data_IF_998427012500
#
_entry.id   IF_998427012500
#
_cell.length_a   1.000
_cell.length_b   1.000
_cell.length_c   1.000
_cell.angle_alpha   90.00
_cell.angle_beta   90.00
_cell.angle_gamma   90.00
#
_symmetry.space_group_name_H-M   'P 1'
#
loop_
_entity.id
_entity.type
_entity.pdbx_description
1 polymer ?
#
# COMPACT_ATOMS: atom_id res chain seq x y z
N UNK A 1 -59.03 58.61 8.32
CA UNK A 1 -57.25 58.50 8.33
C UNK A 1 -56.50 57.77 9.60
N UNK A 2 -57.26 56.83 9.73
CA UNK A 2 -56.48 55.98 10.87
C UNK A 2 -55.71 54.92 10.57
N UNK A 3 -56.52 54.21 9.10
CA UNK A 3 -55.89 52.70 9.00
C UNK A 3 -53.76 52.94 8.48
N UNK A 4 -53.23 54.20 7.76
CA UNK A 4 -52.18 54.42 7.59
C UNK A 4 -50.90 53.60 8.43
N UNK A 5 -50.90 53.50 9.71
CA UNK A 5 -49.78 53.00 10.87
C UNK A 5 -49.98 51.86 10.55
N UNK A 6 -51.07 51.08 10.34
CA UNK A 6 -51.16 49.34 10.99
C UNK A 6 -50.69 48.96 9.35
N UNK A 7 -51.22 49.35 8.19
CA UNK A 7 -50.69 48.97 6.72
C UNK A 7 -49.18 49.39 6.43
N UNK A 8 -48.49 50.44 7.36
CA UNK A 8 -46.98 50.29 7.10
C UNK A 8 -46.45 49.48 8.02
N UNK A 9 -46.62 49.26 8.99
CA UNK A 9 -46.46 48.13 10.28
C UNK A 9 -46.33 46.72 9.37
N UNK A 10 -47.40 46.46 8.69
CA UNK A 10 -47.56 44.68 7.88
C UNK A 10 -46.15 45.18 6.97
N UNK A 11 -46.42 45.68 6.34
CA UNK A 11 -45.15 45.95 5.00
C UNK A 11 -43.83 46.02 5.36
N UNK A 12 -43.59 46.43 6.91
CA UNK A 12 -42.41 46.34 7.40
C UNK A 12 -42.06 45.13 7.93
N UNK A 13 -43.10 43.96 8.45
CA UNK A 13 -43.06 42.71 9.25
C UNK A 13 -42.38 42.23 7.82
N UNK A 14 -43.58 42.25 6.46
CA UNK A 14 -43.12 41.33 5.61
C UNK A 14 -41.73 41.56 4.73
N UNK A 15 -41.39 42.73 4.98
CA UNK A 15 -40.26 42.90 4.58
C UNK A 15 -38.62 42.58 5.48
N UNK A 16 -38.93 42.75 6.31
CA UNK A 16 -38.12 42.03 7.36
C UNK A 16 -37.89 40.34 7.27
N UNK A 17 -38.94 39.79 7.15
CA UNK A 17 -39.33 38.16 6.90
C UNK A 17 -38.69 37.98 5.54
N UNK A 18 -38.68 38.96 4.42
CA UNK A 18 -38.29 38.37 3.37
C UNK A 18 -36.66 38.56 3.46
N UNK A 19 -35.88 39.51 3.86
CA UNK A 19 -34.71 39.75 4.16
C UNK A 19 -33.93 38.48 5.20
N UNK A 20 -35.01 38.33 5.98
CA UNK A 20 -34.27 36.89 7.23
C UNK A 20 -34.67 35.86 6.31
N UNK A 21 -35.62 35.72 5.63
CA UNK A 21 -35.31 34.16 4.68
C UNK A 21 -34.73 34.16 3.74
N UNK A 22 -34.11 35.58 3.15
CA UNK A 22 -33.05 35.31 2.15
C UNK A 22 -32.10 35.50 2.36
N UNK A 23 -31.72 35.72 4.05
CA UNK A 23 -30.13 35.79 5.08
C UNK A 23 -30.18 34.03 5.07
N UNK A 24 -31.34 33.77 5.38
CA UNK A 24 -31.26 32.23 6.08
C UNK A 24 -30.87 31.14 4.56
N UNK A 25 -31.37 31.42 3.31
CA UNK A 25 -31.25 30.81 2.60
C UNK A 25 -29.63 31.25 1.75
N UNK A 26 -28.92 32.00 2.07
CA UNK A 26 -27.99 32.30 1.94
C UNK A 26 -26.82 31.90 2.81
N UNK A 27 -27.26 31.35 4.54
CA UNK A 27 -26.25 31.23 5.24
C UNK A 27 -26.56 29.83 5.02
N UNK A 28 -27.50 28.80 4.25
CA UNK A 28 -27.71 27.78 3.81
C UNK A 28 -26.78 27.12 2.66
N UNK A 29 -27.12 27.89 1.64
CA UNK A 29 -25.71 27.87 0.69
C UNK A 29 -24.35 27.73 0.86
N UNK A 30 -23.93 28.68 1.57
CA UNK A 30 -22.86 29.08 1.96
C UNK A 30 -22.37 27.96 3.10
N UNK A 31 -23.07 27.36 4.11
CA UNK A 31 -22.83 25.98 4.93
C UNK A 31 -22.63 24.75 3.89
N UNK A 32 -23.47 24.91 2.65
CA UNK A 32 -23.24 23.86 1.81
C UNK A 32 -22.07 23.48 0.35
N UNK A 33 -21.79 24.95 0.31
CA UNK A 33 -20.69 24.98 -0.07
C UNK A 33 -19.63 24.61 0.33
N UNK A 34 -19.53 24.94 2.25
CA UNK A 34 -18.45 24.94 3.07
C UNK A 34 -18.21 23.14 3.08
N UNK A 35 -19.49 22.48 3.75
CA UNK A 35 -19.59 21.22 3.47
C UNK A 35 -19.26 20.19 2.42
N UNK A 36 -19.66 20.91 1.28
CA UNK A 36 -18.84 20.34 -0.40
C UNK A 36 -17.27 20.59 -0.45
N UNK A 37 -16.70 21.62 0.48
CA UNK A 37 -15.27 21.51 0.55
C UNK A 37 -14.91 20.72 1.27
N UNK A 38 -15.47 20.83 2.32
CA UNK A 38 -14.52 19.78 3.51
C UNK A 38 -14.99 18.39 3.46
N UNK A 39 -15.64 18.04 2.13
CA UNK A 39 -15.86 16.57 2.34
C UNK A 39 -14.80 16.31 1.05
N UNK A 40 -14.74 16.82 -0.29
CA UNK A 40 -13.47 17.22 -1.10
C UNK A 40 -12.44 16.61 -0.41
N UNK A 41 -12.16 17.77 0.76
CA UNK A 41 -10.89 17.72 1.26
C UNK A 41 -10.45 16.98 1.84
N UNK A 42 -12.07 16.05 2.70
CA UNK A 42 -11.55 14.76 3.85
C UNK A 42 -11.66 13.42 2.94
N UNK A 43 -11.51 13.41 1.35
CA UNK A 43 -11.66 12.45 0.77
C UNK A 43 -10.48 11.98 0.19
N UNK A 44 -9.81 13.30 0.01
CA UNK A 44 -8.46 13.27 -1.26
C UNK A 44 -7.58 13.34 0.29
N UNK A 45 -7.62 13.50 1.39
CA UNK A 45 -6.76 12.96 2.80
C UNK A 45 -7.02 11.41 2.78
N UNK A 46 -8.30 10.78 2.83
CA UNK A 46 -8.45 9.37 2.60
C UNK A 46 -8.05 8.55 1.15
N UNK A 47 -7.70 9.35 0.43
CA UNK A 47 -6.71 8.76 -0.97
C UNK A 47 -5.21 8.62 -0.64
N UNK A 48 -4.53 10.14 -0.47
CA UNK A 48 -3.45 10.11 0.32
C UNK A 48 -2.78 8.91 1.45
N UNK A 49 -3.61 8.64 2.62
CA UNK A 49 -3.34 8.21 3.27
C UNK A 49 -3.58 6.37 2.69
N UNK A 50 -4.18 6.14 2.07
CA UNK A 50 -4.76 4.98 0.96
C UNK A 50 -2.68 4.68 0.52
N UNK A 51 -2.29 5.59 -0.85
CA UNK A 51 -1.20 5.54 -1.74
C UNK A 51 -0.12 5.40 -0.41
N UNK A 52 -0.01 5.79 0.64
CA UNK A 52 0.82 5.96 1.60
C UNK A 52 1.37 4.59 1.82
N UNK A 53 0.07 3.58 2.70
CA UNK A 53 0.30 2.68 2.68
C UNK A 53 0.39 1.48 1.95
N UNK A 54 0.38 1.68 0.22
CA UNK A 54 0.59 1.22 -0.57
C UNK A 54 2.20 1.12 -1.34
N UNK A 55 2.72 2.21 -0.90
CA UNK A 55 4.08 2.22 -1.20
C UNK A 55 4.61 2.21 -0.28
N UNK A 56 4.52 1.95 1.32
CA UNK A 56 4.75 1.08 2.38
C UNK A 56 5.07 -0.14 1.99
N UNK A 57 3.84 -0.69 1.72
CA UNK A 57 3.93 -2.52 0.92
C UNK A 57 4.62 -2.32 -0.01
N UNK A 58 4.91 -1.93 -1.24
CA UNK A 58 6.20 -1.82 -2.18
C UNK A 58 7.57 -1.83 -1.63
N UNK A 59 7.75 -0.85 -0.26
CA UNK A 59 8.87 -0.80 0.02
C UNK A 59 9.81 -2.53 1.19
N UNK A 60 8.82 -2.48 1.87
CA UNK A 60 8.79 -3.65 2.16
C UNK A 60 8.90 -5.00 1.30
N UNK A 61 8.41 -5.45 0.53
CA UNK A 61 8.30 -6.00 -0.63
C UNK A 61 9.68 -5.95 -1.41
N UNK A 62 10.38 -5.16 -1.65
CA UNK A 62 11.68 -4.67 -2.46
C UNK A 62 12.42 -5.02 -1.45
N UNK A 63 12.03 -5.48 -0.05
CA UNK A 63 13.34 -5.45 1.17
C UNK A 63 13.52 -6.68 1.16
N UNK A 64 12.48 -7.42 1.11
CA UNK A 64 12.53 -9.29 0.90
C UNK A 64 13.13 -9.74 0.28
N UNK A 65 12.67 -9.03 -1.43
CA UNK A 65 13.22 -9.77 -2.45
C UNK A 65 14.70 -9.33 -2.51
N UNK A 66 15.58 -8.36 -1.77
CA UNK A 66 16.75 -7.92 -1.71
C UNK A 66 17.47 -8.61 -0.75
N UNK A 67 16.92 -8.95 0.13
CA UNK A 67 17.51 -9.85 1.14
C UNK A 67 17.33 -11.18 1.27
N UNK A 68 15.80 -11.93 0.29
CA UNK A 68 16.39 -13.11 -0.96
C UNK A 68 17.33 -13.12 -1.65
N UNK A 69 17.76 -12.55 -2.82
CA UNK A 69 18.48 -12.25 -3.74
C UNK A 69 20.10 -12.20 -2.94
N UNK A 70 20.52 -11.33 -1.71
CA UNK A 70 21.53 -11.50 -1.20
C UNK A 70 21.95 -12.85 -0.44
N UNK A 71 20.74 -13.54 0.31
CA UNK A 71 21.15 -14.60 0.76
C UNK A 71 20.91 -15.87 0.29
N UNK A 72 20.43 -15.49 -1.22
CA UNK A 72 20.55 -16.29 -2.45
C UNK A 72 22.15 -16.84 -2.71
N UNK A 73 22.58 -15.32 -3.57
CA UNK A 73 23.85 -15.13 -3.63
C UNK A 73 24.91 -15.72 -3.12
N UNK A 74 24.83 -15.11 -1.41
CA UNK A 74 25.32 -15.71 -0.89
C UNK A 74 25.12 -17.70 0.02
N UNK A 75 24.41 -17.90 -0.55
CA UNK A 75 24.48 -19.25 -0.33
C UNK A 75 25.32 -20.23 -1.34
N UNK A 76 25.16 -19.91 -2.49
CA UNK A 76 25.17 -20.45 -4.16
C UNK A 76 27.53 -20.46 -3.86
N UNK A 77 27.31 -18.69 -3.40
CA UNK A 77 28.93 -18.67 -2.94
C UNK A 77 29.31 -19.15 -1.99
N UNK A 78 29.08 -19.53 -1.40
CA UNK A 78 29.52 -19.83 0.02
C UNK A 78 29.99 -21.21 -0.42
N UNK A 79 29.17 -22.39 -1.04
CA UNK A 79 29.12 -23.79 -1.84
C UNK A 79 30.81 -23.63 -1.82
N UNK A 80 31.39 -22.49 -3.10
CA UNK A 80 32.35 -22.71 -3.63
C UNK A 80 33.91 -21.86 -2.56
N UNK A 81 33.97 -21.08 -1.78
CA UNK A 81 34.29 -20.36 -1.26
C UNK A 81 34.85 -21.72 -0.04
N UNK A 82 33.86 -22.57 0.55
CA UNK A 82 34.34 -23.18 1.71
C UNK A 82 34.56 -24.32 1.10
N UNK A 83 34.49 -24.88 -0.25
CA UNK A 83 35.32 -26.31 -1.22
C UNK A 83 36.50 -26.63 -0.48
N UNK A 84 37.02 -27.47 -0.15
CA UNK A 84 38.30 -27.88 0.17
C UNK A 84 38.73 -27.21 1.91
N UNK A 85 38.20 -26.47 2.20
CA UNK A 85 38.77 -25.38 3.45
C UNK A 85 38.24 -26.33 4.95
N UNK A 86 36.69 -26.63 5.17
CA UNK A 86 35.82 -27.26 5.83
C UNK A 86 35.38 -28.36 5.11
N UNK A 87 34.59 -29.22 6.32
CA UNK A 87 34.13 -30.64 5.93
C UNK A 87 32.63 -30.39 5.16
N UNK A 88 32.50 -31.24 4.17
CA UNK A 88 31.14 -30.99 2.80
C UNK A 88 30.03 -31.34 3.61
N UNK A 89 29.75 -31.76 4.78
CA UNK A 89 28.66 -31.95 5.37
C UNK A 89 28.25 -30.07 5.58
N UNK A 90 29.38 -29.52 6.47
CA UNK A 90 29.58 -28.11 6.91
C UNK A 90 29.28 -27.29 5.76
N UNK A 91 29.93 -27.35 4.88
CA UNK A 91 29.92 -26.63 3.48
C UNK A 91 27.96 -27.02 2.97
N UNK A 92 27.62 -28.07 3.19
CA UNK A 92 26.15 -28.31 2.37
C UNK A 92 25.24 -27.81 3.12
N UNK A 93 25.38 -27.81 4.69
CA UNK A 93 24.59 -27.23 5.97
C UNK A 93 24.45 -25.57 5.82
N UNK A 94 25.58 -24.98 5.38
CA UNK A 94 25.87 -23.80 5.48
C UNK A 94 25.04 -23.27 4.24
N UNK A 95 25.45 -23.85 2.82
CA UNK A 95 24.98 -23.20 1.81
C UNK A 95 23.18 -23.52 2.09
N UNK A 96 22.51 -24.56 2.46
CA UNK A 96 21.00 -24.77 2.50
C UNK A 96 20.54 -23.62 3.51
N UNK A 97 21.03 -23.68 4.74
CA UNK A 97 20.10 -22.47 5.80
C UNK A 97 20.02 -21.23 4.68
N UNK A 98 21.39 -20.34 3.87
CA UNK A 98 21.43 -19.63 3.42
C UNK A 98 20.19 -19.70 1.81
N UNK A 99 19.91 -20.41 0.81
CA UNK A 99 19.28 -20.54 0.20
C UNK A 99 17.77 -20.86 0.63
N UNK A 100 17.73 -21.70 2.03
CA UNK A 100 15.72 -21.76 2.63
C UNK A 100 15.74 -20.35 3.28
N UNK A 101 16.50 -19.50 3.59
CA UNK A 101 16.26 -18.60 3.88
C UNK A 101 16.17 -17.26 2.82
N UNK A 102 16.38 -17.89 1.68
CA UNK A 102 16.19 -16.73 0.24
C UNK A 102 14.50 -17.42 -0.14
N UNK A 103 14.51 -18.52 -0.28
CA UNK A 103 13.10 -18.79 -0.51
C UNK A 103 12.05 -18.64 0.36
N UNK A 104 12.11 -18.42 1.54
CA UNK A 104 11.57 -17.87 2.88
C UNK A 104 11.28 -16.85 2.93
N UNK A 105 12.54 -15.38 1.84
CA UNK A 105 11.88 -14.08 1.76
C UNK A 105 11.42 -13.80 0.50
N UNK A 106 11.04 -15.13 -0.83
CA UNK A 106 10.59 -14.65 -1.92
C UNK A 106 8.97 -15.29 -1.67
N UNK A 107 9.13 -16.16 -0.60
CA UNK A 107 7.50 -16.83 0.01
C UNK A 107 7.14 -15.29 0.83
N UNK A 108 7.62 -14.89 1.68
CA UNK A 108 7.25 -13.88 2.72
C UNK A 108 6.75 -12.66 1.40
N UNK A 109 7.33 -11.98 0.52
CA UNK A 109 7.32 -11.43 -0.17
C UNK A 109 5.95 -11.10 -0.85
N UNK A 110 5.59 -12.66 -1.69
CA UNK A 110 4.41 -12.89 -2.19
C UNK A 110 2.97 -12.92 -1.36
N UNK A 111 3.31 -13.60 -0.20
CA UNK A 111 2.35 -14.05 0.84
C UNK A 111 2.20 -12.17 0.99
N UNK A 112 2.79 -11.66 1.62
CA UNK A 112 2.35 -10.13 1.78
C UNK A 112 1.59 -9.46 0.94
N UNK A 113 1.69 -9.77 -0.72
CA UNK A 113 0.98 -9.19 -1.46
C UNK A 113 -0.27 -9.83 -2.13
N UNK A 114 -0.42 -10.57 -2.32
CA UNK A 114 -1.77 -11.60 -2.01
C UNK A 114 -2.61 -11.77 -0.86
N UNK A 115 -2.38 -11.73 0.03
CA UNK A 115 -3.08 -11.57 1.28
C UNK A 115 -3.24 -10.45 2.02
N UNK A 116 -2.33 -9.53 1.98
CA UNK A 116 -2.62 -8.11 2.44
C UNK A 116 -3.35 -6.57 1.36
N UNK A 117 -4.54 -7.64 1.50
CA UNK A 117 -5.23 -6.48 0.31
C UNK A 117 -4.89 -4.92 0.74
N UNK A 118 -5.30 -4.31 -0.47
CA UNK A 118 -5.12 -2.86 -0.40
C UNK A 118 -6.54 -2.25 0.66
N UNK A 119 -6.31 -1.10 1.29
CA UNK A 119 -6.90 -0.84 2.23
C UNK A 119 -8.00 0.58 1.14
N UNK A 120 -9.57 0.53 1.13
CA UNK A 120 -10.20 1.18 0.72
C UNK A 120 -10.06 2.42 1.18
N UNK A 121 -10.41 3.77 0.87
CA UNK A 121 -10.33 3.65 -1.06
C UNK A 121 -9.42 3.01 -2.13
N UNK A 122 -9.60 2.52 -3.14
CA UNK A 122 -9.04 2.27 -4.21
C UNK A 122 -7.97 3.78 -4.19
N UNK A 123 -7.07 3.22 -4.57
CA UNK A 123 -5.31 4.07 -4.63
C UNK A 123 -5.65 4.64 -5.84
N UNK A 124 -5.16 5.97 -6.57
CA UNK A 124 -4.97 6.22 -7.69
C UNK A 124 -3.62 5.78 -8.08
N UNK A 125 -2.79 5.58 -7.27
CA UNK A 125 -1.53 4.83 -7.95
C UNK A 125 -1.46 4.25 -8.73
N UNK A 126 -0.69 3.82 -9.93
CA UNK A 126 -0.15 3.20 -10.56
C UNK A 126 0.99 1.81 -9.80
N UNK A 127 -0.33 0.74 -9.55
CA UNK A 127 0.27 -0.64 -8.67
C UNK A 127 1.23 -1.03 -9.81
N UNK A 128 2.17 -1.30 -9.51
CA UNK A 128 3.06 -3.16 -10.10
C UNK A 128 1.89 -4.32 -10.53
N UNK A 129 1.69 -4.66 -11.83
CA UNK A 129 0.92 -5.69 -11.88
C UNK A 129 1.21 -6.72 -10.94
N UNK A 130 0.21 -7.42 -9.86
CA UNK A 130 0.30 -8.04 -8.72
C UNK A 130 0.97 -9.88 -9.53
N UNK A 131 -0.10 -9.95 -10.35
CA UNK A 131 0.83 -11.30 -11.38
C UNK A 131 2.44 -11.29 -11.93
N UNK A 132 2.94 -10.39 -12.09
CA UNK A 132 4.48 -9.66 -12.81
C UNK A 132 5.06 -10.36 -11.24
N UNK A 133 5.15 -9.97 -9.95
CA UNK A 133 5.23 -10.30 -9.46
C UNK A 133 5.54 -11.50 -8.56
N UNK A 134 4.13 -12.21 -8.73
CA UNK A 134 4.37 -13.28 -8.02
C UNK A 134 5.23 -14.47 -9.09
N UNK A 135 4.94 -14.32 -10.66
CA UNK A 135 5.25 -15.37 -11.51
C UNK A 135 7.32 -14.82 -11.22
N UNK A 136 7.66 -13.61 -10.90
CA UNK A 136 8.65 -13.79 -10.72
C UNK A 136 9.82 -14.04 -9.62
N UNK A 137 8.71 -14.21 -8.62
CA UNK A 137 9.29 -14.49 -7.30
C UNK A 137 8.75 -15.74 -6.74
N UNK A 138 7.79 -16.60 -7.78
CA UNK A 138 7.85 -17.77 -8.00
C UNK A 138 8.69 -18.32 -8.89
N UNK A 139 9.24 -17.85 -9.73
CA UNK A 139 10.49 -18.24 -10.46
C UNK A 139 11.72 -18.73 -9.90
N UNK A 140 12.05 -17.15 -8.74
CA UNK A 140 12.82 -17.34 -7.61
C UNK A 140 12.83 -18.33 -6.42
N UNK A 141 12.02 -18.17 -6.15
CA UNK A 141 11.79 -19.74 -5.18
C UNK A 141 12.06 -21.04 -6.19
N UNK A 142 11.96 -21.22 -7.17
CA UNK A 142 11.82 -22.60 -7.87
C UNK A 142 13.55 -22.55 -8.41
N UNK A 143 14.54 -21.42 -9.01
CA UNK A 143 16.22 -21.14 -8.72
C UNK A 143 16.67 -21.60 -7.30
N UNK A 144 15.66 -21.25 -6.04
CA UNK A 144 16.42 -21.51 -4.86
C UNK A 144 16.19 -23.09 -4.77
N UNK A 145 15.11 -23.57 -5.01
CA UNK A 145 14.75 -25.36 -4.49
C UNK A 145 16.08 -26.00 -5.67
N UNK A 146 16.17 -25.46 -7.00
CA UNK A 146 17.17 -25.85 -7.94
C UNK A 146 18.75 -25.70 -7.16
N UNK A 147 18.65 -24.72 -6.84
CA UNK A 147 20.22 -24.59 -5.57
C UNK A 147 20.39 -25.50 -4.95
N UNK A 148 19.45 -25.70 -3.68
CA UNK A 148 19.35 -26.21 -3.08
C UNK A 148 19.44 -28.02 -3.17
N UNK A 149 19.09 -28.66 -4.53
CA UNK A 149 19.23 -29.96 -4.83
C UNK A 149 20.16 -29.93 -5.76
N UNK A 150 21.12 -28.94 -6.05
CA UNK A 150 22.35 -28.65 -6.93
C UNK A 150 23.26 -29.02 -5.74
N UNK A 151 23.07 -28.08 -4.14
CA UNK A 151 24.18 -28.09 -3.31
C UNK A 151 24.35 -29.86 -2.97
N UNK A 152 23.24 -30.83 -2.76
CA UNK A 152 22.91 -31.88 -2.55
C UNK A 152 24.06 -32.74 -3.07
N UNK A 153 23.16 -33.04 -4.53
CA UNK A 153 23.52 -33.82 -5.95
C UNK A 153 24.79 -33.43 -6.42
N UNK A 154 25.06 -31.90 -6.60
CA UNK A 154 26.01 -31.17 -7.22
C UNK A 154 27.89 -31.94 -6.94
N UNK A 155 28.38 -32.61 -8.70
CA UNK A 155 29.23 -33.55 -8.45
C UNK A 155 30.59 -32.20 -7.49
N UNK A 156 31.08 -32.98 -6.90
CA UNK A 156 32.06 -32.76 -5.81
C UNK A 156 33.11 -31.54 -6.38
#
# INVERSE_FOLDING_TARGET
>A
MVTQPVEKGIERSAEQAKVAAKSTAQAAERTAVAAEITKDSADRRTELAADRTVFAAERTYAAWVRTGLAALASGIGAQKLLEGVVSNWMVSGTGSVLVLFSAFCFAAAVWRQVFVGAPPPRPDVHRIPPVLLVVLNGFLVLVALAALVSLWFGPP
#
